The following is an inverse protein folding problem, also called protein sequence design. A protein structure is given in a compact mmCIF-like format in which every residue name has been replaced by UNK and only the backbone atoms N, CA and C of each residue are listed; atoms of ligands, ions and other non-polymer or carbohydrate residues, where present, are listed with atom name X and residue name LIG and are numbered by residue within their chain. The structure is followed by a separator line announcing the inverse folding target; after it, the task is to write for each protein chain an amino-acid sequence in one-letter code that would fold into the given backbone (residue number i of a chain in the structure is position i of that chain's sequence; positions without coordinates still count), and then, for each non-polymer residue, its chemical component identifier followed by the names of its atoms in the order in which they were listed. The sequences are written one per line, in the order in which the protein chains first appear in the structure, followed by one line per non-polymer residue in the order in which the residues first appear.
data_IF_451944895679
#
_entry.id   IF_451944895679
#
_cell.length_a   1.000
_cell.length_b   1.000
_cell.length_c   1.000
_cell.angle_alpha   90.00
_cell.angle_beta   90.00
_cell.angle_gamma   90.00
#
_symmetry.space_group_name_H-M   'P 1'
#
loop_
_entity.id
_entity.type
_entity.pdbx_description
1 polymer ?
#
# COMPACT_ATOMS: atom_id res chain seq x y z
N UNK A 1 -19.94 -73.67 -3.43
CA UNK A 1 -19.29 -72.82 -4.25
C UNK A 1 -19.28 -71.16 -3.44
N UNK A 2 -18.36 -70.69 -2.93
CA UNK A 2 -18.61 -69.20 -2.87
C UNK A 2 -17.54 -68.81 -3.14
N UNK A 3 -16.67 -68.15 -3.99
CA UNK A 3 -15.91 -67.46 -4.02
C UNK A 3 -15.72 -66.22 -3.46
N UNK A 4 -15.43 -66.01 -2.77
CA UNK A 4 -14.37 -64.47 -1.60
C UNK A 4 -13.76 -63.88 -2.73
N UNK A 5 -14.42 -62.54 -3.07
CA UNK A 5 -13.48 -61.85 -4.11
C UNK A 5 -13.04 -60.74 -3.21
N UNK A 6 -11.86 -60.62 -3.14
CA UNK A 6 -10.43 -59.65 -2.48
C UNK A 6 -10.59 -58.43 -3.39
N UNK A 7 -11.47 -57.54 -2.67
CA UNK A 7 -11.65 -56.21 -3.31
C UNK A 7 -9.89 -55.48 -2.97
N UNK A 8 -8.97 -55.36 -3.65
CA UNK A 8 -7.23 -54.68 -2.86
C UNK A 8 -8.30 -52.99 -3.05
N UNK A 9 -8.48 -52.17 -2.48
CA UNK A 9 -8.72 -50.83 -2.55
C UNK A 9 -7.24 -50.22 -2.40
N UNK A 10 -6.83 -49.92 -3.20
CA UNK A 10 -5.53 -49.27 -3.57
C UNK A 10 -5.81 -47.95 -3.41
N UNK A 11 -5.78 -47.77 -1.87
CA UNK A 11 -5.51 -46.08 -1.64
C UNK A 11 -4.14 -45.56 -1.86
N UNK A 12 -4.38 -44.65 -2.82
CA UNK A 12 -3.03 -43.88 -3.33
C UNK A 12 -3.30 -42.61 -2.46
N UNK A 13 -2.70 -42.80 -1.14
CA UNK A 13 -2.22 -41.56 -0.67
C UNK A 13 -1.11 -41.23 -1.24
N UNK A 14 -1.66 -40.16 -2.43
CA UNK A 14 -0.50 -38.67 -2.60
C UNK A 14 -0.65 -38.08 -1.88
N UNK A 15 0.95 -38.41 -1.19
CA UNK A 15 1.86 -37.99 -0.84
C UNK A 15 1.81 -36.15 -1.62
N UNK A 16 1.08 -35.68 -1.38
CA UNK A 16 1.39 -34.23 -1.81
C UNK A 16 2.57 -33.55 -0.87
N UNK A 17 4.23 -34.08 -2.04
CA UNK A 17 5.05 -33.33 -1.45
C UNK A 17 4.83 -31.53 -1.39
N UNK A 18 4.48 -30.71 -0.50
CA UNK A 18 4.25 -29.38 -0.89
C UNK A 18 5.59 -28.72 -1.48
N UNK A 19 5.04 -28.21 -2.66
CA UNK A 19 6.31 -27.92 -3.34
C UNK A 19 6.64 -26.27 -3.24
N UNK A 20 7.98 -26.47 -3.32
CA UNK A 20 8.72 -25.35 -2.53
C UNK A 20 8.58 -24.25 -3.35
N UNK A 21 8.29 -22.99 -2.88
CA UNK A 21 7.78 -21.79 -3.81
C UNK A 21 9.22 -21.58 -4.60
N UNK A 22 8.76 -21.11 -5.51
CA UNK A 22 10.25 -20.65 -6.59
C UNK A 22 10.29 -19.53 -6.54
N UNK A 23 8.76 -18.87 -7.05
CA UNK A 23 8.44 -17.16 -7.04
C UNK A 23 7.82 -17.03 -5.16
N UNK A 24 8.31 -16.25 -5.11
CA UNK A 24 7.61 -15.48 -3.94
C UNK A 24 6.97 -14.11 -4.09
N UNK A 25 5.61 -13.76 -4.06
CA UNK A 25 5.03 -12.21 -4.10
C UNK A 25 4.85 -12.42 -2.96
N UNK A 26 5.13 -11.03 -2.51
CA UNK A 26 4.45 -10.52 -0.78
C UNK A 26 4.00 -8.79 -0.94
N UNK A 27 2.66 -8.90 -0.84
CA UNK A 27 2.07 -7.95 -1.06
C UNK A 27 1.66 -7.56 0.41
N UNK A 28 2.13 -5.94 0.52
CA UNK A 28 1.75 -5.08 1.52
C UNK A 28 0.64 -3.94 1.54
N UNK A 29 -0.29 -4.29 1.94
CA UNK A 29 -1.44 -2.75 1.60
C UNK A 29 -1.03 -2.55 2.91
N UNK A 30 -0.55 -0.74 2.86
CA UNK A 30 0.07 -0.31 4.44
C UNK A 30 -1.70 0.32 4.95
N UNK A 31 -1.80 0.17 5.79
CA UNK A 31 -3.11 0.53 6.43
C UNK A 31 -3.86 -0.02 5.83
N UNK A 32 -4.35 -1.06 5.51
CA UNK A 32 -5.26 -1.73 4.60
C UNK A 32 -6.16 -3.18 5.80
N UNK A 33 -6.58 -2.50 6.55
CA UNK A 33 -7.54 -3.07 7.62
C UNK A 33 -8.65 -4.32 6.80
N UNK A 34 -9.50 -4.93 7.75
CA UNK A 34 -10.62 -5.62 7.04
C UNK A 34 -11.63 -5.23 6.38
N UNK A 35 -12.13 -3.59 7.15
CA UNK A 35 -12.86 -3.17 6.47
C UNK A 35 -12.85 -2.27 5.38
N UNK A 36 -11.14 -1.43 5.02
CA UNK A 36 -11.42 -1.09 3.98
C UNK A 36 -10.85 -2.35 2.93
N UNK A 37 -11.41 -3.23 2.74
CA UNK A 37 -11.41 -4.48 1.97
C UNK A 37 -12.72 -4.59 1.48
N UNK A 38 -13.65 -4.63 2.99
CA UNK A 38 -14.59 -5.08 3.02
C UNK A 38 -15.86 -3.80 2.01
N UNK A 39 -15.12 -2.28 2.39
CA UNK A 39 -16.34 -1.36 2.04
C UNK A 39 -15.51 -0.92 0.55
N UNK A 40 -14.03 -1.85 -0.24
CA UNK A 40 -13.73 -1.73 -1.33
C UNK A 40 -15.09 -2.64 -1.70
N UNK A 41 -14.77 -3.69 -1.59
CA UNK A 41 -15.87 -4.76 -2.30
C UNK A 41 -17.55 -4.30 -2.77
N UNK A 42 -17.52 -3.62 -1.36
CA UNK A 42 -19.46 -3.47 -1.26
C UNK A 42 -19.30 -1.78 -1.85
N UNK A 43 -18.31 -0.86 -2.28
CA UNK A 43 -18.31 0.15 -2.94
C UNK A 43 -18.24 -0.30 -4.65
N UNK A 44 -17.59 -1.24 -4.85
CA UNK A 44 -17.83 -1.86 -6.41
C UNK A 44 -19.15 -2.77 -6.70
N UNK A 45 -19.77 -3.29 -5.80
CA UNK A 45 -21.00 -3.65 -5.86
C UNK A 45 -21.78 -2.83 -6.58
N UNK A 46 -21.64 -0.96 -5.38
CA UNK A 46 -22.67 -0.44 -5.88
C UNK A 46 -22.56 0.22 -7.09
N UNK A 47 -21.36 0.96 -7.49
CA UNK A 47 -21.01 1.23 -8.36
C UNK A 47 -20.74 0.66 -9.43
N UNK A 48 -19.98 -0.71 -9.63
CA UNK A 48 -20.24 -1.40 -11.44
C UNK A 48 -21.53 -2.28 -11.24
N UNK A 49 -21.83 -2.90 -10.44
CA UNK A 49 -24.03 -3.56 -10.71
C UNK A 49 -24.61 -2.93 -10.23
N UNK A 50 -24.59 -1.84 -9.07
CA UNK A 50 -25.98 -0.97 -9.36
C UNK A 50 -26.80 -2.13 -7.92
N UNK A 51 -26.06 -3.03 -7.39
CA UNK A 51 -27.01 -3.07 -5.99
C UNK A 51 -26.23 -3.10 -4.97
N UNK A 52 -26.73 -3.69 -3.88
CA UNK A 52 -26.36 -3.96 -2.42
C UNK A 52 -25.49 -5.60 -2.50
N UNK A 53 -24.35 -5.76 -1.26
CA UNK A 53 -23.26 -6.60 -1.55
C UNK A 53 -21.88 -6.25 -2.22
N UNK A 54 -21.50 -7.16 -2.39
CA UNK A 54 -20.10 -6.80 -2.36
C UNK A 54 -19.80 -7.95 -3.84
N UNK A 55 -19.00 -7.08 -4.50
CA UNK A 55 -18.20 -7.40 -6.06
C UNK A 55 -16.71 -7.60 -5.70
N UNK A 56 -16.54 -8.91 -5.30
CA UNK A 56 -15.08 -9.29 -4.85
C UNK A 56 -13.86 -8.90 -5.49
N UNK A 57 -13.06 -8.44 -4.84
CA UNK A 57 -11.60 -8.19 -5.25
C UNK A 57 -10.86 -9.85 -5.50
N UNK A 58 -9.90 -9.47 -6.54
CA UNK A 58 -8.76 -11.08 -6.54
C UNK A 58 -8.76 -11.49 -5.68
N UNK A 59 -7.66 -10.91 -4.78
CA UNK A 59 -7.05 -11.62 -3.83
C UNK A 59 -7.64 -11.95 -2.67
N UNK A 60 -9.38 -11.60 -2.36
CA UNK A 60 -10.27 -12.07 -1.14
C UNK A 60 -10.93 -13.14 -1.76
N UNK A 61 -10.57 -13.74 -2.94
CA UNK A 61 -10.85 -15.27 -3.76
C UNK A 61 -10.08 -16.25 -3.69
N UNK A 62 -8.32 -15.82 -3.19
CA UNK A 62 -7.80 -16.95 -2.98
C UNK A 62 -7.93 -18.14 -1.76
N UNK A 63 -7.69 -19.36 -1.98
CA UNK A 63 -7.76 -20.27 -1.09
C UNK A 63 -7.76 -20.19 0.48
N UNK A 64 -6.60 -19.76 0.58
CA UNK A 64 -6.14 -18.81 2.02
C UNK A 64 -6.99 -17.68 2.90
N UNK A 65 -7.58 -17.55 3.00
CA UNK A 65 -8.14 -16.10 3.78
C UNK A 65 -8.58 -16.38 5.53
N UNK A 66 -7.50 -15.37 6.39
CA UNK A 66 -7.30 -15.86 7.20
C UNK A 66 -6.94 -13.91 8.19
N UNK A 67 -6.43 -13.79 9.74
CA UNK A 67 -6.02 -12.21 9.55
C UNK A 67 -4.86 -11.94 10.84
N UNK A 68 -4.34 -11.50 11.32
CA UNK A 68 -2.80 -11.56 11.84
C UNK A 68 -3.03 -10.27 12.72
N UNK A 69 -2.48 -10.40 13.71
CA UNK A 69 -2.19 -9.63 14.99
C UNK A 69 -0.60 -8.57 14.67
N UNK A 70 -0.77 -7.29 14.70
CA UNK A 70 0.05 -6.07 14.47
C UNK A 70 0.70 -5.52 15.42
N UNK A 71 0.74 -5.91 16.46
CA UNK A 71 1.05 -5.09 18.00
C UNK A 71 3.14 -4.91 18.04
N UNK A 72 3.44 -3.70 18.71
CA UNK A 72 5.05 -4.00 18.48
C UNK A 72 5.37 -4.68 19.66
N UNK A 73 6.63 -4.74 19.85
CA UNK A 73 7.11 -5.43 21.04
C UNK A 73 6.96 -3.74 22.11
N UNK A 74 6.85 -2.63 21.84
CA UNK A 74 6.66 -1.14 23.00
C UNK A 74 5.40 -0.71 23.01
N UNK A 75 4.18 -1.56 22.05
CA UNK A 75 2.76 -0.95 21.51
C UNK A 75 1.94 -1.61 21.16
N UNK A 76 0.61 -1.53 21.52
CA UNK A 76 -0.32 -2.51 21.06
C UNK A 76 -1.20 -1.54 19.63
N UNK A 77 -0.46 -0.80 19.88
CA UNK A 77 -1.13 0.15 18.31
C UNK A 77 1.11 0.12 17.59
N UNK A 78 0.86 -0.55 16.35
CA UNK A 78 2.26 -0.54 15.62
C UNK A 78 2.52 0.60 15.01
N UNK A 79 3.58 1.07 14.52
CA UNK A 79 3.41 2.12 13.17
C UNK A 79 4.16 0.84 11.98
N UNK A 80 4.19 1.56 10.63
CA UNK A 80 4.71 0.83 9.73
C UNK A 80 6.10 0.32 9.85
N UNK A 81 6.83 1.06 10.56
CA UNK A 81 8.40 0.64 11.02
C UNK A 81 8.22 -0.51 11.83
N UNK A 82 7.97 -1.26 12.86
CA UNK A 82 7.94 -2.19 13.63
C UNK A 82 6.96 -3.05 12.86
N UNK A 83 6.07 -2.59 12.23
CA UNK A 83 5.28 -3.37 11.89
C UNK A 83 6.05 -4.43 10.35
N UNK A 84 6.62 -3.11 9.84
CA UNK A 84 7.43 -3.47 8.39
C UNK A 84 8.14 -4.18 8.85
N UNK A 85 9.13 -4.38 10.11
CA UNK A 85 10.32 -5.59 10.70
C UNK A 85 9.94 -6.36 11.14
N UNK A 86 8.22 -6.50 11.66
CA UNK A 86 8.01 -7.77 12.20
C UNK A 86 7.44 -8.70 10.69
N UNK A 87 7.38 -7.80 9.65
CA UNK A 87 7.23 -8.57 8.34
C UNK A 87 8.19 -9.37 7.60
N UNK A 88 8.87 -8.55 7.62
CA UNK A 88 9.97 -8.87 7.31
C UNK A 88 11.18 -9.57 7.89
N UNK A 89 11.51 -9.11 8.88
CA UNK A 89 12.22 -10.52 10.02
C UNK A 89 11.52 -11.59 10.87
N UNK A 90 10.33 -11.79 11.00
CA UNK A 90 9.74 -12.44 12.04
C UNK A 90 9.99 -11.93 13.37
N UNK A 91 10.42 -11.01 14.11
CA UNK A 91 10.84 -10.39 15.02
C UNK A 91 10.28 -8.85 15.64
N UNK A 92 9.22 -9.00 17.10
CA UNK A 92 8.88 -7.73 17.12
C UNK A 92 9.80 -6.94 17.58
N UNK A 93 9.87 -5.48 17.20
CA UNK A 93 10.43 -4.37 17.55
C UNK A 93 9.56 -3.12 18.04
N UNK A 94 10.10 -1.94 18.59
CA UNK A 94 9.86 -0.70 19.18
C UNK A 94 9.73 -0.18 17.70
N UNK A 95 8.73 0.76 18.05
CA UNK A 95 7.95 1.90 17.04
C UNK A 95 9.10 2.83 16.34
N UNK A 96 9.47 3.02 15.57
CA UNK A 96 10.21 3.72 14.62
C UNK A 96 11.49 2.83 13.65
N UNK A 97 11.73 1.64 14.51
CA UNK A 97 12.85 0.80 13.89
C UNK A 97 12.70 0.07 12.57
N UNK A 98 13.80 0.24 11.64
CA UNK A 98 13.61 -0.61 10.77
C UNK A 98 14.91 -1.48 10.98
N UNK A 99 14.37 -2.67 10.75
CA UNK A 99 15.10 -4.13 10.38
C UNK A 99 16.32 -4.30 11.87
N UNK A 100 15.76 -3.63 12.91
CA UNK A 100 16.36 -4.07 14.74
C UNK A 100 15.88 -4.35 15.48
N UNK A 101 16.51 -5.05 16.50
CA UNK A 101 15.74 -5.94 17.49
C UNK A 101 15.92 -4.14 18.50
N UNK A 102 15.18 -4.58 19.81
CA UNK A 102 15.00 -4.00 20.59
C UNK A 102 16.39 -2.95 21.38
N UNK A 103 17.56 -3.65 20.73
CA UNK A 103 18.51 -3.72 21.25
C UNK A 103 19.61 -3.21 20.03
N UNK A 104 18.93 -2.15 18.67
CA UNK A 104 19.50 -1.83 17.95
C UNK A 104 21.02 -2.83 17.20
N UNK A 105 20.52 -4.45 17.67
CA UNK A 105 20.92 -4.74 16.48
C UNK A 105 20.40 -5.05 14.97
N UNK A 106 21.37 -5.47 13.56
CA UNK A 106 20.34 -5.71 12.61
C UNK A 106 20.23 -7.64 12.65
N UNK A 107 18.92 -7.76 12.30
CA UNK A 107 17.90 -8.48 12.47
C UNK A 107 17.79 -9.04 10.51
N UNK A 108 17.86 -10.16 10.47
CA UNK A 108 17.82 -10.65 9.19
C UNK A 108 16.81 -10.81 8.31
N UNK A 109 16.34 -10.47 7.30
CA UNK A 109 15.36 -10.33 6.80
C UNK A 109 15.05 -11.75 5.90
N UNK A 110 13.54 -11.79 5.60
CA UNK A 110 13.08 -12.56 4.60
C UNK A 110 13.68 -12.32 3.51
N UNK A 111 13.68 -11.52 2.91
CA UNK A 111 14.34 -11.37 1.36
C UNK A 111 16.10 -11.14 1.79
N UNK A 112 16.50 -10.77 2.36
CA UNK A 112 18.12 -11.57 2.67
C UNK A 112 18.23 -12.80 2.80
N UNK A 113 17.33 -13.42 3.16
CA UNK A 113 17.43 -14.83 3.23
C UNK A 113 17.39 -15.92 2.14
N UNK A 114 16.27 -14.86 1.07
CA UNK A 114 16.01 -15.18 0.20
C UNK A 114 16.99 -15.00 -1.19
N UNK A 115 17.49 -14.19 -0.70
CA UNK A 115 19.31 -13.74 -2.05
C UNK A 115 20.19 -14.26 -1.05
N UNK A 116 20.29 -14.73 -0.20
CA UNK A 116 21.31 -15.73 0.35
C UNK A 116 20.70 -17.56 -0.13
N UNK A 117 19.59 -17.53 -0.51
CA UNK A 117 19.36 -18.91 -1.16
C UNK A 117 19.06 -19.17 -2.47
N UNK A 118 19.94 -17.68 -2.88
CA UNK A 118 20.57 -17.49 -4.63
C UNK A 118 19.29 -17.19 -5.01
N UNK A 119 18.03 -16.57 -4.62
CA UNK A 119 16.89 -16.21 -5.45
C UNK A 119 17.26 -14.26 -5.91
N UNK A 120 16.58 -14.31 -6.68
CA UNK A 120 16.82 -12.56 -7.21
C UNK A 120 15.78 -11.89 -6.07
N UNK A 121 15.62 -10.95 -5.74
CA UNK A 121 15.22 -9.59 -5.05
C UNK A 121 14.74 -8.97 -5.40
N UNK A 122 13.33 -8.36 -5.47
CA UNK A 122 12.91 -7.07 -6.08
C UNK A 122 11.87 -6.32 -3.87
N UNK A 123 12.62 -5.06 -4.46
CA UNK A 123 11.53 -4.48 -3.46
C UNK A 123 10.90 -3.41 -3.71
N UNK A 124 9.58 -2.83 -3.79
CA UNK A 124 9.35 -2.15 -4.92
C UNK A 124 7.58 -1.24 -3.59
N UNK A 125 7.59 -0.24 -4.11
CA UNK A 125 6.45 0.29 -3.70
C UNK A 125 5.40 1.46 -4.54
N UNK A 126 4.66 2.13 -3.98
CA UNK A 126 3.76 3.31 -4.41
C UNK A 126 4.23 4.59 -3.53
N UNK A 127 4.72 4.71 -2.69
CA UNK A 127 5.92 5.48 -2.19
C UNK A 127 7.24 5.78 -2.15
N UNK A 128 7.78 6.76 -1.39
CA UNK A 128 9.47 6.60 -1.74
C UNK A 128 10.09 5.78 -0.99
N UNK A 129 11.00 4.76 -1.82
CA UNK A 129 11.72 3.53 -1.87
C UNK A 129 12.60 3.26 0.02
N UNK A 130 12.47 4.34 0.18
CA UNK A 130 13.07 4.82 1.24
C UNK A 130 12.16 5.12 2.87
N UNK A 131 11.09 4.64 2.35
CA UNK A 131 9.92 4.78 3.45
C UNK A 131 9.66 3.55 4.22
N UNK A 132 9.05 3.42 5.31
CA UNK A 132 9.47 2.29 6.58
C UNK A 132 8.78 0.87 6.21
N UNK A 133 7.87 0.86 5.31
CA UNK A 133 7.68 -0.41 4.57
C UNK A 133 8.61 -1.22 3.76
N UNK A 134 9.02 -0.59 3.21
CA UNK A 134 9.90 -1.42 1.91
C UNK A 134 10.69 -0.79 2.01
N UNK A 135 11.59 -0.24 3.33
CA UNK A 135 13.31 -0.01 4.07
C UNK A 135 13.47 -1.39 4.98
N UNK A 136 12.28 -1.70 5.61
CA UNK A 136 12.44 -2.66 6.46
C UNK A 136 12.67 -4.24 5.83
N UNK A 137 12.93 -3.91 4.79
CA UNK A 137 13.49 -5.52 3.90
C UNK A 137 14.60 -5.14 3.45
N UNK A 138 15.19 -4.32 3.74
CA UNK A 138 16.90 -3.90 3.28
C UNK A 138 17.52 -3.44 3.51
N UNK A 139 17.25 -2.24 4.96
CA UNK A 139 17.64 -1.39 5.51
C UNK A 139 18.09 -2.16 6.90
N UNK A 140 19.15 -1.53 7.69
CA UNK A 140 18.96 -1.28 9.23
C UNK A 140 19.43 -0.43 9.63
N UNK A 141 18.32 0.61 10.28
CA UNK A 141 18.32 1.43 11.30
C UNK A 141 17.93 1.69 12.29
N UNK A 142 17.75 2.82 13.07
CA UNK A 142 17.16 2.67 14.56
C UNK A 142 16.21 3.71 14.82
N UNK A 143 15.80 4.01 13.41
CA UNK A 143 14.97 5.46 13.02
C UNK A 143 14.05 5.64 11.93
N UNK A 144 13.07 5.14 12.05
CA UNK A 144 12.29 5.60 10.30
C UNK A 144 12.57 6.82 9.61
N UNK A 145 13.15 8.08 9.87
CA UNK A 145 13.29 8.99 9.51
C UNK A 145 14.80 9.28 9.38
N UNK A 146 15.83 8.11 9.06
CA UNK A 146 16.77 8.45 8.76
C UNK A 146 17.01 8.02 7.32
N UNK A 147 16.26 8.73 6.33
CA UNK A 147 16.09 8.71 4.98
C UNK A 147 17.43 8.59 4.12
N UNK A 148 18.67 9.17 4.42
CA UNK A 148 19.33 9.06 3.76
C UNK A 148 20.03 8.23 4.11
N UNK A 149 20.58 7.90 5.31
CA UNK A 149 20.82 6.75 6.07
C UNK A 149 20.42 5.47 5.16
N UNK A 150 18.79 4.98 5.21
CA UNK A 150 18.29 3.98 4.67
C UNK A 150 18.68 3.94 3.24
N UNK A 151 18.37 5.20 2.65
CA UNK A 151 18.77 5.25 1.17
C UNK A 151 20.52 4.76 0.45
N UNK A 152 21.19 5.11 1.75
CA UNK A 152 22.80 3.89 1.51
C UNK A 152 22.61 2.83 2.16
N UNK A 153 21.60 1.82 2.55
CA UNK A 153 22.00 0.89 2.71
C UNK A 153 21.48 -0.04 1.91
N UNK A 154 20.74 0.41 1.04
CA UNK A 154 20.03 0.10 -0.56
C UNK A 154 21.33 -1.04 -1.54
N UNK A 155 22.87 0.32 -1.51
CA UNK A 155 23.89 -1.25 -2.45
C UNK A 155 24.41 -2.12 -1.39
N UNK A 156 24.41 -1.64 0.05
CA UNK A 156 24.60 -2.88 0.66
C UNK A 156 24.26 -3.88 0.69
N UNK A 157 22.65 -4.04 0.66
CA UNK A 157 21.67 -4.95 0.71
C UNK A 157 21.81 -5.70 -0.48
N UNK A 158 22.35 -5.23 -1.86
CA UNK A 158 23.00 -5.69 -3.26
C UNK A 158 21.30 -6.42 -3.86
N UNK A 159 20.42 -6.33 -3.42
CA UNK A 159 19.28 -6.90 -4.45
C UNK A 159 19.10 -6.23 -5.33
N UNK A 160 18.44 -7.47 -6.64
CA UNK A 160 18.36 -6.76 -8.06
C UNK A 160 17.52 -5.98 -8.59
N UNK A 161 16.51 -5.38 -7.76
CA UNK A 161 15.31 -4.42 -8.05
C UNK A 161 14.88 -3.67 -7.23
N UNK A 162 14.73 -2.48 -7.15
CA UNK A 162 13.71 -1.48 -6.46
C UNK A 162 13.24 -0.50 -7.30
N UNK A 163 11.55 -0.14 -6.70
CA UNK A 163 10.92 0.74 -7.22
C UNK A 163 10.13 1.66 -6.35
N UNK A 164 9.89 2.60 -6.77
CA UNK A 164 8.99 3.78 -5.75
C UNK A 164 8.76 4.81 -6.67
N UNK A 165 7.96 5.62 -5.66
CA UNK A 165 7.89 7.46 -5.95
C UNK A 165 9.60 7.66 -6.52
N UNK A 166 10.52 7.60 -5.49
CA UNK A 166 11.51 8.53 -5.11
C UNK A 166 12.58 8.01 -3.78
N UNK A 167 13.20 8.92 -3.42
CA UNK A 167 13.92 9.23 -1.96
C UNK A 167 13.60 10.44 -1.92
N UNK A 168 13.36 10.44 -0.56
CA UNK A 168 12.98 11.58 0.06
C UNK A 168 13.98 12.46 0.52
N UNK A 169 15.26 12.65 0.91
CA UNK A 169 16.23 13.11 1.37
C UNK A 169 17.70 12.42 0.63
N UNK A 170 17.81 12.97 -0.41
CA UNK A 170 18.73 11.76 -1.09
C UNK A 170 19.91 12.92 -1.66
N UNK A 171 20.29 13.53 -0.14
CA UNK A 171 21.24 14.88 0.01
C UNK A 171 21.38 15.48 1.59
N UNK A 172 20.72 14.66 2.33
CA UNK A 172 20.57 15.08 3.85
C UNK A 172 20.43 14.26 5.13
N UNK A 173 21.68 13.98 5.65
CA UNK A 173 21.81 13.25 6.24
C UNK A 173 20.41 13.57 7.32
N UNK A 174 20.25 12.42 8.39
CA UNK A 174 19.33 12.51 9.81
C UNK A 174 19.23 13.59 10.43
N UNK A 175 20.87 14.21 10.89
CA UNK A 175 21.22 15.01 11.83
C UNK A 175 21.19 16.64 10.85
N UNK A 176 20.51 16.50 9.53
CA UNK A 176 20.43 17.80 8.84
C UNK A 176 21.65 18.00 8.19
N UNK A 177 22.82 17.37 8.19
CA UNK A 177 24.04 18.27 7.66
C UNK A 177 23.98 17.94 5.71
N UNK A 178 24.39 18.84 5.02
CA UNK A 178 24.62 18.38 3.74
C UNK A 178 25.27 17.02 3.51
N UNK A 179 24.95 16.07 2.55
CA UNK A 179 25.82 15.18 2.24
C UNK A 179 25.35 14.91 0.47
N UNK A 180 26.81 13.95 -0.14
CA UNK A 180 26.87 13.80 -1.18
C UNK A 180 25.57 12.96 -1.76
N UNK A 181 24.96 13.03 -3.00
CA UNK A 181 23.65 12.50 -3.22
C UNK A 181 23.95 11.05 -3.36
N UNK A 182 23.09 10.11 -3.08
CA UNK A 182 22.62 9.11 -3.18
C UNK A 182 22.76 8.29 -4.84
N UNK A 183 22.47 9.26 -5.53
CA UNK A 183 22.36 8.50 -6.89
C UNK A 183 23.74 8.24 -7.21
N UNK A 184 24.87 8.70 -7.52
CA UNK A 184 26.07 8.50 -7.69
C UNK A 184 26.64 6.78 -7.42
N UNK A 185 26.00 6.72 -5.83
CA UNK A 185 26.56 5.64 -5.14
C UNK A 185 25.66 4.31 -5.70
N UNK A 186 24.48 4.67 -6.08
CA UNK A 186 23.85 3.90 -6.73
C UNK A 186 24.42 3.29 -7.90
N UNK A 187 24.68 4.11 -8.98
CA UNK A 187 25.60 3.95 -10.44
C UNK A 187 26.47 3.23 -10.14
N UNK A 188 27.49 3.52 -9.08
CA UNK A 188 28.88 3.08 -8.66
C UNK A 188 28.76 1.55 -8.11
N UNK A 189 27.81 1.05 -7.59
CA UNK A 189 27.25 -0.05 -7.22
C UNK A 189 26.49 -0.73 -8.25
N UNK A 190 26.48 -0.27 -9.36
CA UNK A 190 26.08 -1.27 -10.60
C UNK A 190 24.64 -1.52 -11.03
N UNK A 191 23.99 -0.26 -10.46
CA UNK A 191 22.27 -0.24 -10.37
C UNK A 191 22.25 0.93 -12.02
N UNK A 192 21.33 0.16 -12.89
CA UNK A 192 21.01 1.75 -13.64
C UNK A 192 19.49 2.28 -13.25
N UNK A 193 19.63 3.53 -12.91
CA UNK A 193 18.48 4.34 -12.53
C UNK A 193 17.45 4.84 -13.94
N UNK A 194 15.95 4.01 -13.80
CA UNK A 194 15.09 4.38 -14.68
C UNK A 194 14.48 5.56 -13.87
N UNK A 195 13.94 6.53 -14.73
CA UNK A 195 12.67 7.29 -14.66
C UNK A 195 11.69 7.11 -15.10
N UNK A 196 10.45 6.34 -14.81
CA UNK A 196 9.24 6.35 -15.59
C UNK A 196 9.43 5.19 -15.99
N UNK A 197 8.33 4.29 -16.62
CA UNK A 197 7.84 2.85 -17.08
C UNK A 197 8.41 3.35 -18.78
N UNK A 198 8.46 4.23 -19.34
CA UNK A 198 9.28 4.08 -21.13
C UNK A 198 11.06 4.12 -20.60
N UNK A 199 11.00 5.27 -19.93
CA UNK A 199 12.71 4.53 -19.87
C UNK A 199 13.30 3.50 -19.04
N UNK A 200 12.53 2.67 -18.23
CA UNK A 200 12.39 1.24 -17.59
C UNK A 200 12.99 0.36 -19.32
N UNK A 201 11.74 0.55 -20.02
CA UNK A 201 11.72 -0.20 -20.82
C UNK A 201 12.39 -0.40 -21.78
N UNK A 202 13.44 1.05 -21.65
CA UNK A 202 14.17 1.07 -23.00
C UNK A 202 15.74 0.81 -22.05
N UNK A 203 15.79 0.41 -20.71
CA UNK A 203 17.18 0.40 -20.21
C UNK A 203 17.30 -1.03 -19.70
N UNK A 204 16.13 -1.29 -19.34
CA UNK A 204 15.84 -2.72 -18.48
C UNK A 204 16.77 -3.88 -19.44
N UNK A 205 17.09 -4.21 -20.37
CA UNK A 205 17.70 -5.20 -21.39
C UNK A 205 18.83 -5.21 -20.82
N UNK A 206 19.76 -4.04 -20.76
CA UNK A 206 21.04 -4.17 -20.94
C UNK A 206 21.55 -4.13 -19.15
N UNK A 207 20.66 -3.40 -18.19
CA UNK A 207 20.98 -3.28 -16.64
C UNK A 207 21.22 -4.74 -15.91
N UNK A 208 21.98 -4.89 -15.28
CA UNK A 208 22.13 -5.76 -14.00
C UNK A 208 21.41 -5.96 -12.88
N UNK A 209 21.63 -4.67 -12.57
CA UNK A 209 20.32 -4.53 -11.33
C UNK A 209 19.81 -3.02 -11.48
N UNK A 210 18.45 -3.04 -10.91
CA UNK A 210 17.70 -1.69 -11.87
C UNK A 210 16.98 -1.35 -10.39
N UNK A 211 16.94 0.67 -10.52
CA UNK A 211 16.04 1.04 -9.70
C UNK A 211 14.72 1.79 -10.62
N UNK A 212 13.59 1.70 -10.39
CA UNK A 212 12.80 2.32 -11.34
C UNK A 212 12.14 3.52 -10.36
N UNK A 213 12.22 4.73 -10.42
CA UNK A 213 11.24 6.12 -9.95
C UNK A 213 9.99 6.60 -10.73
N UNK A 214 9.80 7.53 -10.12
CA UNK A 214 8.94 8.73 -10.84
C UNK A 214 9.89 9.48 -12.17
N UNK A 215 9.21 9.92 -12.96
CA UNK A 215 9.76 11.09 -14.10
C UNK A 215 10.06 12.10 -13.39
N UNK A 216 11.37 12.80 -14.18
CA UNK A 216 11.83 13.65 -13.55
C UNK A 216 10.84 14.96 -13.08
N UNK A 217 10.99 15.68 -12.47
CA UNK A 217 10.06 16.24 -11.75
C UNK A 217 8.88 15.98 -10.89
N UNK A 218 7.99 14.53 -10.99
CA UNK A 218 7.11 14.17 -10.50
C UNK A 218 7.37 14.23 -8.67
N UNK A 219 6.39 14.07 -7.87
CA UNK A 219 6.87 13.76 -6.28
C UNK A 219 7.54 12.87 -5.97
N UNK A 220 8.34 12.94 -5.38
CA UNK A 220 9.56 12.06 -4.78
C UNK A 220 8.84 11.06 -3.60
N UNK A 221 8.06 11.33 -3.36
CA UNK A 221 7.41 10.97 -1.48
C UNK A 221 6.20 9.68 -1.91
N UNK A 222 5.66 10.01 -3.43
CA UNK A 222 4.72 9.25 -3.48
C UNK A 222 4.08 9.03 -4.72
N UNK A 223 3.40 7.94 -5.42
CA UNK A 223 2.83 7.79 -6.83
C UNK A 223 1.29 8.68 -6.85
N UNK A 224 1.27 9.23 -7.41
CA UNK A 224 0.25 9.76 -7.64
C UNK A 224 -1.68 9.23 -6.99
N UNK A 225 -2.44 9.74 -5.96
CA UNK A 225 -3.19 8.61 -6.05
C UNK A 225 -4.33 8.12 -6.73
N UNK A 226 -4.96 6.57 -6.70
CA UNK A 226 -5.26 6.10 -7.75
C UNK A 226 -6.63 6.80 -8.26
N UNK A 227 -7.12 7.35 -7.11
CA UNK A 227 -8.07 8.38 -7.85
C UNK A 227 -7.91 9.65 -8.71
N UNK A 228 -6.69 10.57 -8.62
CA UNK A 228 -6.01 11.19 -9.27
C UNK A 228 -5.14 10.54 -10.16
N UNK A 229 -4.81 9.47 -10.71
CA UNK A 229 -3.98 8.80 -11.41
C UNK A 229 -4.43 9.63 -12.57
N UNK A 230 -3.30 9.73 -13.64
CA UNK A 230 -3.48 10.38 -15.19
C UNK A 230 -2.67 9.13 -16.42
N UNK A 231 -3.44 9.21 -17.55
CA UNK A 231 -2.52 9.04 -18.76
C UNK A 231 -1.11 9.03 -18.49
N UNK A 232 -0.49 8.32 -18.27
CA UNK A 232 1.46 8.41 -18.12
C UNK A 232 2.14 8.39 -17.35
N UNK A 233 1.09 8.43 -15.79
CA UNK A 233 1.78 8.16 -14.24
C UNK A 233 2.12 6.59 -14.11
N UNK A 234 2.99 6.46 -13.56
CA UNK A 234 3.96 5.08 -13.35
C UNK A 234 2.67 4.92 -12.12
N UNK A 235 2.16 3.36 -11.93
CA UNK A 235 1.33 2.79 -11.34
C UNK A 235 1.66 1.88 -10.67
N UNK A 236 1.48 0.94 -9.37
CA UNK A 236 2.04 0.21 -8.86
C UNK A 236 1.15 -1.31 -9.52
N UNK A 237 1.11 -1.16 -10.65
CA UNK A 237 0.68 -2.70 -11.98
C UNK A 237 2.09 -2.26 -12.54
N UNK A 238 2.34 -1.27 -12.98
CA UNK A 238 3.13 -0.98 -14.14
C UNK A 238 4.87 -1.56 -13.18
N UNK A 239 5.32 -0.85 -11.76
CA UNK A 239 5.93 -1.30 -11.29
C UNK A 239 6.35 -2.72 -10.58
N UNK A 240 5.08 -3.53 -10.86
CA UNK A 240 4.74 -5.11 -10.66
C UNK A 240 5.20 -5.58 -11.94
N UNK A 241 4.46 -5.62 -12.61
CA UNK A 241 5.14 -5.90 -14.38
C UNK A 241 6.68 -5.63 -14.28
N UNK A 242 6.86 -4.97 -14.14
CA UNK A 242 8.75 -4.01 -14.41
C UNK A 242 9.56 -5.12 -13.57
N UNK A 243 9.03 -5.26 -12.18
CA UNK A 243 9.37 -5.93 -11.57
C UNK A 243 9.62 -7.35 -11.60
N UNK A 244 8.46 -8.22 -12.25
CA UNK A 244 8.32 -9.68 -12.66
C UNK A 244 9.22 -9.63 -14.13
N UNK A 245 9.15 -8.75 -14.64
CA UNK A 245 10.06 -8.64 -15.96
C UNK A 245 11.17 -8.70 -15.57
N UNK A 246 12.19 -7.65 -15.01
CA UNK A 246 13.38 -7.50 -14.38
C UNK A 246 14.07 -8.87 -13.95
N UNK A 247 13.03 -9.44 -12.85
CA UNK A 247 13.40 -10.78 -11.71
C UNK A 247 13.50 -12.13 -12.80
N UNK A 248 12.56 -12.20 -13.67
CA UNK A 248 12.78 -13.02 -14.42
C UNK A 248 13.54 -13.35 -15.46
N UNK A 249 14.85 -12.30 -15.44
CA UNK A 249 15.70 -12.85 -16.48
C UNK A 249 16.70 -13.55 -15.89
N UNK A 250 17.13 -14.02 -16.51
CA UNK A 250 18.20 -15.00 -16.23
C UNK A 250 18.70 -16.40 -16.14
N UNK A 251 19.04 -17.18 -15.16
CA UNK A 251 19.01 -18.44 -15.22
C UNK A 251 18.03 -18.45 -14.04
N UNK A 252 17.28 -19.11 -13.97
CA UNK A 252 15.62 -19.67 -13.59
C UNK A 252 16.00 -20.03 -12.19
N UNK A 253 16.88 -19.33 -11.18
CA UNK A 253 16.64 -19.76 -9.81
C UNK A 253 15.15 -19.58 -8.90
N UNK A 254 14.76 -18.55 -9.57
CA UNK A 254 13.36 -17.79 -8.59
C UNK A 254 13.62 -16.75 -8.16
N UNK A 255 12.74 -16.00 -7.49
CA UNK A 255 12.71 -14.51 -6.74
C UNK A 255 11.75 -14.52 -5.62
N UNK A 256 11.76 -13.18 -4.34
CA UNK A 256 11.47 -12.77 -3.56
C UNK A 256 10.82 -11.43 -4.05
N UNK A 257 9.78 -11.02 -4.55
CA UNK A 257 9.26 -9.50 -4.41
C UNK A 257 8.36 -8.98 -3.51
N UNK A 258 8.63 -8.14 -2.87
CA UNK A 258 7.87 -7.77 -1.91
C UNK A 258 7.00 -6.27 -2.70
N UNK A 259 5.84 -6.04 -2.88
CA UNK A 259 5.27 -5.31 -3.52
C UNK A 259 3.62 -4.18 -2.11
N UNK A 260 4.53 -2.59 -2.31
CA UNK A 260 3.83 -2.10 -1.26
C UNK A 260 2.74 -1.25 -2.03
N UNK A 261 1.35 -1.08 -1.44
CA UNK A 261 0.41 0.00 -1.72
C UNK A 261 0.72 0.52 -0.83
N UNK A 262 1.02 1.84 -0.24
CA UNK A 262 1.44 2.50 0.63
C UNK A 262 0.44 3.12 1.12
N UNK A 263 -0.19 3.99 -0.31
CA UNK A 263 -0.93 5.21 0.23
C UNK A 263 -2.09 4.81 0.33
N UNK A 264 -2.82 3.75 1.07
CA UNK A 264 -3.97 3.14 1.57
C UNK A 264 -3.85 4.10 3.06
N UNK A 265 -2.80 3.86 3.31
CA UNK A 265 -2.77 4.24 5.00
C UNK A 265 -2.77 6.16 4.50
N UNK A 266 -2.17 6.54 3.65
CA UNK A 266 -2.47 7.71 3.89
C UNK A 266 -3.87 8.28 3.46
N UNK A 267 -4.26 7.64 2.45
CA UNK A 267 -5.69 8.09 2.70
C UNK A 267 -6.76 7.74 3.88
N UNK A 268 -6.44 6.40 4.34
CA UNK A 268 -7.04 6.36 5.99
C UNK A 268 -6.92 7.59 6.97
N UNK A 269 -5.09 8.03 7.00
CA UNK A 269 -4.92 9.25 7.94
C UNK A 269 -5.74 10.67 7.50
N UNK A 270 -5.87 10.48 5.89
CA UNK A 270 -6.45 11.44 6.08
C UNK A 270 -8.17 11.62 5.82
N UNK A 271 -8.57 10.34 6.56
CA UNK A 271 -10.22 10.12 6.42
C UNK A 271 -10.82 9.95 5.40
N UNK A 272 -10.30 9.82 4.42
CA UNK A 272 -10.82 9.74 2.29
C UNK A 272 -11.43 8.57 2.29
N UNK A 273 -12.34 8.08 2.28
CA UNK A 273 -13.26 6.93 2.40
C UNK A 273 -13.17 6.57 0.07
N UNK A 274 -13.35 7.31 -0.24
CA UNK A 274 -13.69 6.76 -1.83
C UNK A 274 -12.08 7.33 -2.29
N UNK A 275 -10.67 7.95 -1.54
CA UNK A 275 -9.89 7.76 -1.90
C UNK A 275 -9.10 6.07 -1.53
N UNK A 276 -9.65 5.65 -0.10
CA UNK A 276 -9.10 4.70 -0.03
C UNK A 276 -9.85 3.35 -1.07
N UNK A 277 -11.23 3.44 -1.11
CA UNK A 277 -11.05 2.11 -1.50
C UNK A 277 -10.90 1.83 -3.18
N UNK A 278 -10.21 3.59 -3.62
CA UNK A 278 -9.56 3.62 -5.12
C UNK A 278 -8.23 2.67 -4.48
N UNK A 279 -7.40 3.05 -3.92
CA UNK A 279 -6.29 2.75 -3.31
C UNK A 279 -6.26 1.25 -3.52
N UNK A 280 -7.10 0.85 -2.41
CA UNK A 280 -7.13 -0.80 -2.59
C UNK A 280 -7.65 -1.63 -3.60
N UNK A 281 -8.18 -1.22 -4.86
CA UNK A 281 -8.67 -1.54 -5.67
C UNK A 281 -7.26 -1.63 -6.81
N UNK A 282 -6.31 -0.28 -6.62
CA UNK A 282 -5.17 -0.48 -7.33
C UNK A 282 -3.91 -1.58 -7.06
N UNK A 283 -4.14 -1.77 -5.80
CA UNK A 283 -3.61 -2.75 -5.07
C UNK A 283 -3.95 -3.78 -5.76
N UNK A 284 -5.12 -4.42 -5.79
CA UNK A 284 -5.47 -5.62 -6.35
C UNK A 284 -5.41 -5.58 -7.99
N UNK A 285 -5.50 -4.48 -8.72
CA UNK A 285 -4.77 -4.30 -9.97
C UNK A 285 -3.21 -4.38 -10.20
N UNK A 286 -2.40 -4.42 -9.04
CA UNK A 286 -0.73 -4.86 -9.14
C UNK A 286 -0.85 -6.42 -8.66
N UNK A 287 -1.96 -7.09 -7.87
CA UNK A 287 -1.79 -8.10 -7.77
C UNK A 287 -2.63 -8.97 -8.79
N UNK A 288 -2.87 -8.84 -9.46
CA UNK A 288 -3.79 -9.11 -10.88
C UNK A 288 -2.72 -9.31 -11.65
N UNK A 289 -1.60 -8.47 -11.84
CA UNK A 289 -0.44 -8.39 -12.61
C UNK A 289 0.50 -10.20 -12.02
N UNK A 290 0.70 -9.70 -10.78
CA UNK A 290 0.89 -11.34 -10.29
C UNK A 290 0.48 -12.33 -10.35
N UNK A 291 -0.99 -12.10 -9.93
CA UNK A 291 -1.70 -13.97 -10.32
C UNK A 291 -1.90 -13.98 -11.94
N UNK A 292 -1.66 -13.37 -12.93
CA UNK A 292 -1.07 -13.56 -14.31
C UNK A 292 -0.13 -14.16 -14.50
N UNK A 293 1.03 -14.26 -13.81
CA UNK A 293 2.13 -15.16 -13.54
C UNK A 293 1.92 -15.92 -12.93
N UNK A 294 1.66 -16.26 -11.78
CA UNK A 294 0.86 -17.15 -10.74
C UNK A 294 0.21 -18.34 -12.02
N UNK A 295 -0.63 -18.00 -12.46
CA UNK A 295 -1.83 -18.57 -13.61
C UNK A 295 -0.54 -19.61 -14.80
N UNK A 296 0.65 -19.06 -15.28
CA UNK A 296 1.60 -19.79 -15.60
C UNK A 296 2.47 -20.72 -14.97
N UNK A 297 2.43 -20.35 -13.67
CA UNK A 297 3.54 -21.32 -12.75
C UNK A 297 2.81 -21.75 -11.63
N UNK A 298 1.34 -22.35 -11.63
CA UNK A 298 0.56 -22.25 -10.14
C UNK A 298 1.27 -23.34 -9.02
N UNK A 299 2.36 -24.29 -9.52
CA UNK A 299 3.14 -25.35 -8.69
C UNK A 299 4.32 -24.64 -8.14
N UNK A 300 4.77 -23.61 -8.34
CA UNK A 300 5.94 -23.27 -8.10
C UNK A 300 6.02 -21.44 -7.80
N UNK A 301 4.99 -20.68 -7.46
CA UNK A 301 4.07 -19.43 -7.42
C UNK A 301 3.34 -19.34 -6.00
N UNK A 302 4.14 -18.56 -4.79
CA UNK A 302 3.44 -18.43 -3.71
C UNK A 302 2.78 -17.17 -4.01
N UNK A 303 2.08 -16.70 -3.44
CA UNK A 303 1.31 -14.94 -3.59
C UNK A 303 0.76 -14.72 -2.27
N UNK A 304 1.18 -13.80 -1.49
CA UNK A 304 0.69 -13.68 0.26
C UNK A 304 -0.03 -12.10 -0.02
N UNK A 305 -1.02 -11.70 0.41
CA UNK A 305 -1.66 -10.38 0.59
C UNK A 305 -1.82 -10.41 2.61
N UNK A 306 -1.35 -8.94 2.53
CA UNK A 306 -1.29 -8.91 3.90
C UNK A 306 -1.11 -6.95 4.34
N UNK A 307 -1.61 -6.66 5.10
CA UNK A 307 -1.49 -5.49 5.79
C UNK A 307 -0.22 -5.25 7.16
N UNK A 308 0.35 -4.53 7.04
CA UNK A 308 0.97 -4.22 8.38
C UNK A 308 0.32 -3.85 9.81
N UNK A 309 -0.89 -2.70 9.64
CA UNK A 309 -1.82 -2.82 10.33
C UNK A 309 -2.91 -1.84 9.62
N UNK A 310 -4.05 -1.30 10.78
CA UNK A 310 -5.19 -1.27 10.39
C UNK A 310 -4.90 0.93 10.63
N UNK A 311 -5.59 1.63 9.64
CA UNK A 311 -5.70 2.59 10.04
C UNK A 311 -7.07 3.61 9.56
N UNK A 312 -7.43 4.32 10.69
CA UNK A 312 -8.32 5.55 10.99
C UNK A 312 -9.96 4.57 11.98
N UNK A 313 -10.06 3.58 11.99
CA UNK A 313 -10.70 2.77 12.27
C UNK A 313 -12.03 3.09 11.49
N UNK A 314 -12.00 2.81 10.65
CA UNK A 314 -12.77 3.18 9.18
C UNK A 314 -13.93 1.63 10.05
N UNK A 315 -15.37 2.41 10.13
CA UNK A 315 -16.64 1.85 10.23
C UNK A 315 -17.58 2.32 9.07
N UNK A 316 -17.96 1.03 8.33
CA UNK A 316 -19.04 0.61 7.74
C UNK A 316 -20.46 0.92 7.99
N UNK A 317 -20.60 2.64 8.67
CA UNK A 317 -21.85 2.16 9.13
C UNK A 317 -21.79 3.43 9.91
N UNK A 318 -22.97 4.42 10.33
CA UNK A 318 -22.95 5.64 11.43
C UNK A 318 -23.83 5.34 12.62
N UNK A 319 -24.24 4.24 12.52
CA UNK A 319 -25.19 4.03 13.51
C UNK A 319 -26.63 3.60 13.04
N UNK A 320 -27.40 4.09 11.96
CA UNK A 320 -28.25 4.10 10.87
C UNK A 320 -27.96 2.82 10.35
N UNK A 321 -28.65 2.03 9.86
CA UNK A 321 -28.57 0.43 9.41
C UNK A 321 -28.92 0.87 7.71
N UNK A 322 -27.89 1.17 7.84
CA UNK A 322 -27.31 1.51 6.45
C UNK A 322 -26.05 2.52 5.52
N UNK A 323 -26.18 1.96 4.37
CA UNK A 323 -24.95 2.27 3.76
C UNK A 323 -25.36 3.40 2.66
N UNK A 324 -24.29 3.82 1.48
CA UNK A 324 -24.67 4.62 0.44
C UNK A 324 -23.49 4.82 -0.03
N UNK A 325 -22.77 4.23 -0.18
CA UNK A 325 -21.20 3.96 -0.29
C UNK A 325 -20.98 4.74 -2.04
N UNK A 326 -22.21 4.68 -3.03
CA UNK A 326 -22.17 5.18 -3.88
C UNK A 326 -22.28 6.53 -4.10
N UNK A 327 -22.17 6.85 -3.25
CA UNK A 327 -22.29 8.56 -3.18
C UNK A 327 -20.48 9.11 -3.58
N UNK A 328 -19.79 8.24 -2.99
CA UNK A 328 -18.19 8.27 -3.09
C UNK A 328 -18.01 8.05 -4.74
N UNK A 329 -18.65 7.84 -5.49
CA UNK A 329 -18.31 7.87 -6.63
C UNK A 329 -18.70 9.37 -7.45
N UNK A 330 -19.01 10.37 -6.36
CA UNK A 330 -19.16 12.09 -7.30
C UNK A 330 -17.78 12.76 -6.99
N UNK A 331 -17.16 11.89 -6.11
CA UNK A 331 -15.99 12.64 -5.68
C UNK A 331 -15.01 12.25 -6.76
N UNK A 332 -14.33 12.76 -7.54
CA UNK A 332 -13.22 13.27 -8.60
C UNK A 332 -12.03 13.55 -8.12
N UNK A 333 -11.40 13.44 -7.00
CA UNK A 333 -10.18 14.00 -6.62
C UNK A 333 -9.88 13.48 -5.20
N UNK A 334 -8.89 12.90 -5.12
CA UNK A 334 -8.28 13.05 -3.43
C UNK A 334 -8.85 14.00 -2.85
N UNK A 335 -8.54 14.11 -0.93
CA UNK A 335 -8.33 15.47 -0.46
C UNK A 335 -7.19 16.30 -0.79
N UNK A 336 -6.22 15.96 -1.36
CA UNK A 336 -4.72 16.55 -1.70
C UNK A 336 -4.95 17.15 -2.98
N UNK A 337 -5.48 16.54 -3.57
CA UNK A 337 -5.95 17.62 -5.51
C UNK A 337 -6.95 18.33 -4.79
N UNK A 338 -8.38 18.17 -4.44
CA UNK A 338 -8.88 18.76 -4.15
C UNK A 338 -8.48 20.71 -3.05
N UNK A 339 -7.52 20.20 -1.67
CA UNK A 339 -6.74 21.50 -1.33
C UNK A 339 -6.05 22.20 -2.90
N UNK A 340 -5.09 21.69 -3.37
CA UNK A 340 -4.38 22.24 -4.36
C UNK A 340 -6.05 23.00 -4.94
N UNK A 341 -6.96 22.57 -5.54
CA UNK A 341 -7.72 23.16 -6.07
C UNK A 341 -8.46 24.56 -5.62
N UNK A 342 -9.02 24.29 -4.41
CA UNK A 342 -9.15 25.25 -3.77
C UNK A 342 -7.80 26.27 -3.11
N UNK A 343 -6.93 25.96 -2.87
CA UNK A 343 -5.42 26.93 -2.71
C UNK A 343 -5.28 27.76 -4.33
N UNK A 344 -5.33 27.09 -5.26
CA UNK A 344 -5.64 27.87 -6.70
C UNK A 344 -6.94 28.70 -7.15
N UNK A 345 -7.38 28.69 -6.26
CA UNK A 345 -8.86 29.32 -6.66
C UNK A 345 -8.42 30.60 -5.77
N UNK A 346 -8.01 30.58 -4.26
CA UNK A 346 -8.13 31.48 -3.47
C UNK A 346 -7.12 32.55 -4.44
N UNK A 347 -5.63 31.50 -4.75
CA UNK A 347 -4.10 32.76 -5.77
C UNK A 347 -5.39 33.48 -6.72
N UNK A 348 -5.81 32.83 -7.35
CA UNK A 348 -6.57 33.76 -8.54
C UNK A 348 -7.29 34.78 -8.25
N UNK A 349 -8.16 34.74 -7.10
CA UNK A 349 -9.01 35.37 -6.96
C UNK A 349 -8.50 36.27 -5.57
N UNK A 350 -7.25 36.73 -5.42
CA UNK A 350 -6.24 37.24 -4.66
C UNK A 350 -7.40 36.90 -3.11
N UNK A 351 -7.59 36.00 -2.68
CA UNK A 351 -8.68 35.80 -1.38
C UNK A 351 -9.61 36.36 -1.29
N UNK A 352 -10.30 36.80 -2.49
CA UNK A 352 -11.55 37.37 -2.57
C UNK A 352 -12.60 36.27 -3.15
N UNK A 353 -12.62 34.88 -2.81
CA UNK A 353 -13.50 33.98 -2.95
C UNK A 353 -15.09 34.10 -2.31
N UNK A 354 -15.79 34.23 -3.90
CA UNK A 354 -17.62 34.01 -3.04
C UNK A 354 -17.67 32.52 -2.77
N UNK A 355 -18.49 32.89 -2.01
CA UNK A 355 -19.52 31.48 -1.78
C UNK A 355 -19.89 30.57 -2.77
N UNK A 356 -19.97 31.12 -3.81
CA UNK A 356 -20.67 30.72 -5.03
C UNK A 356 -19.53 30.04 -6.24
N UNK A 357 -18.44 30.67 -5.77
CA UNK A 357 -17.49 30.15 -6.39
C UNK A 357 -16.66 29.01 -5.98
N UNK A 358 -17.37 28.70 -4.55
CA UNK A 358 -17.27 27.53 -3.78
C UNK A 358 -18.12 26.25 -4.00
N UNK A 359 -19.18 26.83 -3.98
CA UNK A 359 -20.19 26.17 -4.35
C UNK A 359 -20.11 25.18 -6.13
N UNK A 360 -19.36 26.10 -6.56
CA UNK A 360 -19.22 25.31 -8.02
C UNK A 360 -18.77 24.61 -8.56
N UNK A 361 -17.78 24.42 -7.24
CA UNK A 361 -16.03 23.96 -7.54
C UNK A 361 -16.14 22.46 -6.75
N UNK A 362 -16.99 22.63 -5.70
CA UNK A 362 -17.79 21.24 -4.71
C UNK A 362 -19.03 20.48 -5.63
N UNK A 363 -19.45 21.26 -6.09
CA UNK A 363 -20.41 20.84 -7.15
C UNK A 363 -19.84 19.88 -7.94
N UNK A 364 -18.42 20.73 -8.55
CA UNK A 364 -18.14 19.97 -9.44
C UNK A 364 -17.26 18.41 -9.65
N UNK A 365 -16.37 18.63 -8.23
CA UNK A 365 -15.45 18.03 -7.58
C UNK A 365 -15.80 16.86 -6.84
N UNK A 366 -17.19 17.24 -6.30
CA UNK A 366 -17.77 16.28 -5.40
C UNK A 366 -19.09 15.97 -5.32
N UNK A 367 -19.70 16.25 -6.66
CA UNK A 367 -21.10 16.33 -6.70
C UNK A 367 -22.38 17.02 -6.20
N UNK A 368 -21.87 17.94 -5.06
CA UNK A 368 -22.23 18.74 -4.23
C UNK A 368 -23.74 19.22 -4.71
N UNK A 369 -24.84 19.38 -4.33
CA UNK A 369 -25.98 20.24 -5.02
C UNK A 369 -26.50 19.68 -5.79
N UNK A 370 -25.91 19.47 -7.05
CA UNK A 370 -25.79 18.88 -8.48
C UNK A 370 -26.64 17.34 -8.74
N UNK A 371 -25.59 16.27 -8.26
CA UNK A 371 -25.95 15.02 -8.18
C UNK A 371 -26.44 14.61 -6.78
N UNK A 372 -25.71 14.86 -5.53
CA UNK A 372 -25.89 14.78 -4.20
C UNK A 372 -26.79 15.79 -3.64
N UNK A 373 -27.42 14.91 -3.55
CA UNK A 373 -28.52 16.50 -2.11
C UNK A 373 -27.79 16.12 -1.34
N UNK A 374 -27.31 18.07 -0.94
CA UNK A 374 -26.98 17.78 0.64
C UNK A 374 -28.20 18.44 1.80
N UNK A 375 -27.59 17.91 3.04
CA UNK A 375 -28.96 18.09 4.14
C UNK A 375 -28.45 19.77 4.34
N UNK A 376 -29.37 20.38 5.42
CA UNK A 376 -29.01 21.61 5.69
C UNK A 376 -28.24 21.48 6.69
N UNK A 377 -27.98 20.30 7.33
CA UNK A 377 -26.83 20.64 8.68
C UNK A 377 -25.56 20.36 7.67
N UNK A 378 -25.13 20.06 6.48
CA UNK A 378 -24.14 19.63 5.88
C UNK A 378 -24.25 20.66 4.94
N UNK A 379 -25.05 21.44 4.03
CA UNK A 379 -24.57 22.73 3.66
C UNK A 379 -24.08 23.68 4.88
N UNK A 380 -25.01 23.49 6.08
CA UNK A 380 -24.07 24.75 6.99
C UNK A 380 -22.50 24.04 7.75
N UNK A 381 -22.36 22.81 7.55
CA UNK A 381 -21.08 22.47 8.17
C UNK A 381 -20.12 23.48 7.19
N UNK A 382 -19.93 23.27 5.63
CA UNK A 382 -19.47 23.98 4.52
C UNK A 382 -19.14 25.14 4.94
N UNK A 383 -20.46 25.85 4.97
CA UNK A 383 -20.85 27.39 4.41
C UNK A 383 -20.42 27.64 6.27
N UNK A 384 -20.23 27.10 7.41
CA UNK A 384 -19.59 28.02 8.42
C UNK A 384 -17.90 28.44 8.24
N UNK A 385 -17.22 26.81 7.49
CA UNK A 385 -15.76 26.59 7.14
C UNK A 385 -15.60 27.97 6.24
N UNK A 386 -16.64 28.18 5.42
CA UNK A 386 -16.33 28.72 4.49
C UNK A 386 -16.16 30.55 4.67
N UNK A 387 -17.04 30.92 5.88
CA UNK A 387 -16.93 32.29 6.34
C UNK A 387 -16.08 32.18 7.76
N UNK A 388 -15.73 30.91 8.53
CA UNK A 388 -14.17 30.88 9.05
C UNK A 388 -12.74 31.28 8.29
N UNK A 389 -12.73 30.60 6.98
CA UNK A 389 -11.70 30.61 6.08
C UNK A 389 -11.45 31.65 5.04
N UNK A 390 -12.23 31.88 4.46
CA UNK A 390 -12.20 32.70 3.46
C UNK A 390 -12.82 34.13 3.68
N UNK A 391 -13.97 34.53 4.49
CA UNK A 391 -14.52 35.38 5.40
C UNK A 391 -13.80 36.06 6.33
N UNK A 392 -13.37 34.82 7.10
CA UNK A 392 -12.44 35.21 8.46
C UNK A 392 -10.90 35.41 8.19
N UNK A 393 -10.69 34.92 7.26
CA UNK A 393 -9.30 34.87 6.86
C UNK A 393 -8.79 33.99 7.67
N UNK A 394 -9.34 33.61 8.96
CA UNK A 394 -8.53 32.37 9.60
C UNK A 394 -8.67 30.98 8.67
N UNK A 395 -7.22 31.03 8.06
CA UNK A 395 -7.28 29.57 7.52
C UNK A 395 -5.84 28.73 8.25
N UNK A 396 -7.12 27.43 9.13
CA UNK A 396 -6.19 26.27 9.64
C UNK A 396 -6.27 25.02 8.78
N UNK A 397 -4.98 24.91 8.25
CA UNK A 397 -4.92 23.64 7.82
C UNK A 397 -5.30 22.42 8.33
N UNK A 398 -5.79 21.27 8.11
CA UNK A 398 -6.22 19.86 8.69
C UNK A 398 -4.83 19.37 8.84
N UNK A 399 -4.09 18.83 10.08
CA UNK A 399 -2.84 18.18 9.99
C UNK A 399 -3.13 16.63 9.69
N UNK A 400 -2.49 15.57 9.35
CA UNK A 400 -2.73 14.56 8.81
C UNK A 400 -1.07 13.89 9.44
N UNK A 401 -0.47 12.43 9.32
CA UNK A 401 0.90 12.43 9.86
C UNK A 401 1.75 12.54 8.35
N UNK A 402 1.06 12.54 6.87
CA UNK A 402 1.35 12.44 5.36
C UNK A 402 0.57 13.68 4.63
N UNK A 403 0.40 14.56 5.11
CA UNK A 403 -0.80 15.54 4.42
C UNK A 403 -1.15 16.57 5.38
N UNK A 404 -1.08 18.13 4.68
CA UNK A 404 -1.54 18.90 4.72
C UNK A 404 -3.16 19.37 3.86
N UNK A 405 -4.04 19.12 4.68
CA UNK A 405 -5.41 19.26 4.40
C UNK A 405 -5.65 20.80 4.12
N UNK A 406 -6.41 21.36 2.62
CA UNK A 406 -6.89 22.85 3.14
C UNK A 406 -8.77 22.72 3.77
N UNK A 407 -8.81 23.16 4.56
CA UNK A 407 -9.94 23.55 5.56
C UNK A 407 -10.76 23.12 5.01
N UNK A 408 -11.52 23.81 3.59
CA UNK A 408 -12.47 23.74 3.03
C UNK A 408 -12.66 22.25 2.09
N UNK A 409 -11.69 21.84 1.78
CA UNK A 409 -11.64 20.09 1.17
C UNK A 409 -11.37 19.17 2.34
N UNK A 410 -11.04 19.38 3.31
CA UNK A 410 -11.32 18.61 5.12
C UNK A 410 -12.79 18.66 5.14
N UNK A 411 -13.81 19.41 5.40
CA UNK A 411 -14.64 19.83 5.86
C UNK A 411 -15.88 18.56 4.50
N UNK A 412 -15.18 19.12 3.05
CA UNK A 412 -16.10 18.80 1.66
C UNK A 412 -15.48 17.18 1.66
N UNK A 413 -15.14 16.62 2.35
CA UNK A 413 -14.28 15.52 2.36
C UNK A 413 -15.47 14.61 3.74
N UNK A 414 -15.18 15.70 4.87
CA UNK A 414 -16.08 14.69 5.99
C UNK A 414 -17.79 14.81 5.39
N UNK A 415 -17.98 16.21 4.75
CA UNK A 415 -19.46 15.78 4.53
C UNK A 415 -19.87 14.95 3.90
N UNK A 416 -18.77 14.33 2.79
CA UNK A 416 -18.63 12.92 1.62
C UNK A 416 -19.16 11.64 2.66
N UNK A 417 -17.66 11.72 3.44
CA UNK A 417 -18.31 10.50 4.30
C UNK A 417 -19.62 10.56 5.20
N UNK A 418 -20.18 11.60 5.47
CA UNK A 418 -21.59 11.21 6.22
C UNK A 418 -22.76 11.18 5.35
N UNK A 419 -22.66 11.53 3.55
CA UNK A 419 -23.24 11.28 2.55
C UNK A 419 -23.06 9.40 2.77
N UNK A 420 -22.25 9.34 2.43
CA UNK A 420 -21.52 7.62 2.30
C UNK A 420 -22.01 7.04 3.62
N UNK A 421 -22.15 7.40 4.37
CA UNK A 421 -22.42 6.95 5.98
C UNK A 421 -21.52 5.84 6.32
N UNK A 422 -20.28 6.85 5.93
CA UNK A 422 -18.81 6.31 6.51
C UNK A 422 -18.06 6.88 7.76
N UNK A 423 -18.09 6.17 8.65
CA UNK A 423 -17.49 6.25 9.88
C UNK A 423 -16.00 6.23 9.98
N UNK A 424 -15.41 7.08 10.87
CA UNK A 424 -13.78 7.02 11.31
C UNK A 424 -13.66 7.29 12.64
N UNK A 425 -12.80 6.30 13.55
CA UNK A 425 -12.47 6.66 15.37
C UNK A 425 -11.70 7.86 15.35
N UNK A 426 -10.40 7.78 14.38
CA UNK A 426 -9.54 8.56 14.65
C UNK A 426 -8.87 9.06 12.89
N UNK A 427 -7.86 9.72 13.10
CA UNK A 427 -7.00 9.58 11.74
C UNK A 427 -5.54 9.18 11.89
N UNK A 428 -5.36 7.89 12.88
CA UNK A 428 -4.15 7.14 13.10
C UNK A 428 -4.55 5.94 12.81
N UNK A 429 -3.21 4.86 13.50
CA UNK A 429 -3.26 3.31 13.28
C UNK A 429 -4.69 2.99 14.27
N UNK A 430 -4.90 1.77 14.24
CA UNK A 430 -5.58 1.21 15.22
C UNK A 430 -4.92 -0.32 15.27
N UNK A 431 -5.30 -1.01 16.52
CA UNK A 431 -5.48 -2.38 16.94
C UNK A 431 -6.04 -3.41 16.10
N UNK A 432 -6.30 -2.99 14.98
CA UNK A 432 -7.71 -3.72 14.26
C UNK A 432 -6.90 -4.93 13.47
N UNK A 433 -7.67 -5.96 13.44
CA UNK A 433 -7.13 -7.10 12.54
C UNK A 433 -6.69 -6.78 11.16
N UNK A 434 -5.60 -7.27 10.22
CA UNK A 434 -5.60 -6.90 9.47
C UNK A 434 -6.17 -8.39 8.54
N UNK A 435 -6.50 -8.45 7.30
CA UNK A 435 -6.17 -9.62 6.42
C UNK A 435 -4.92 -10.12 6.01
N UNK A 436 -5.39 -11.51 5.95
CA UNK A 436 -3.87 -12.40 5.53
C UNK A 436 -4.77 -13.42 4.36
N UNK A 437 -4.11 -13.24 3.20
CA UNK A 437 -4.69 -14.11 1.91
C UNK A 437 -3.36 -14.35 1.25
N UNK A 438 -3.70 -15.95 0.87
CA UNK A 438 -2.37 -16.72 0.05
C UNK A 438 -3.19 -17.67 -0.92
N UNK A 439 -2.01 -18.02 -2.01
CA UNK A 439 -2.43 -18.74 -3.11
C UNK A 439 -1.19 -19.42 -3.76
N UNK A 440 -1.31 -20.89 -3.77
CA UNK A 440 -0.17 -21.10 -4.27
C UNK A 440 0.92 -22.37 -4.01
N UNK A 441 2.00 -22.19 -4.00
CA UNK A 441 3.15 -23.37 -3.75
C UNK A 441 3.16 -22.92 -2.10
N UNK A 442 2.85 -23.56 -0.91
CA UNK A 442 2.98 -23.62 0.40
C UNK A 442 2.09 -22.71 1.38
N UNK A 443 1.06 -22.00 0.60
CA UNK A 443 0.25 -21.43 0.59
C UNK A 443 -1.05 -21.89 2.29
N UNK A 444 -1.08 -23.13 2.45
CA UNK A 444 -1.45 -23.93 3.61
C UNK A 444 -1.03 -23.48 4.57
N UNK A 445 0.34 -23.07 4.55
CA UNK A 445 0.98 -22.67 5.74
C UNK A 445 0.57 -21.59 6.37
N UNK A 446 -0.58 -20.94 5.76
CA UNK A 446 -0.91 -19.57 6.08
C UNK A 446 -2.55 -19.65 6.83
N UNK A 447 -3.07 -21.03 6.74
CA UNK A 447 -4.42 -21.48 7.43
C UNK A 447 -4.11 -21.05 8.86
N UNK A 448 -5.54 -20.38 9.56
CA UNK A 448 -5.59 -20.05 10.55
C UNK A 448 -4.68 -18.27 11.10
N UNK A 449 -5.54 -18.11 12.42
CA UNK A 449 -5.42 -17.03 13.03
C UNK A 449 -3.54 -16.45 13.27
N UNK A 450 -2.91 -15.84 12.91
CA UNK A 450 -0.97 -15.60 12.99
C UNK A 450 -1.41 -14.48 14.10
N UNK A 451 0.23 -14.15 14.13
CA UNK A 451 1.05 -12.94 14.65
C UNK A 451 1.54 -12.13 13.33
N UNK A 452 1.63 -10.99 12.96
CA UNK A 452 2.40 -10.97 11.62
C UNK A 452 3.78 -11.40 11.96
N UNK A 453 4.42 -11.43 12.28
CA UNK A 453 6.01 -12.26 12.84
C UNK A 453 6.07 -13.42 12.54
N UNK A 454 4.46 -14.06 12.07
CA UNK A 454 4.64 -15.71 11.31
C UNK A 454 4.81 -15.37 10.08
N UNK A 455 4.17 -14.28 9.41
CA UNK A 455 4.13 -14.32 7.94
C UNK A 455 5.77 -14.51 7.37
N UNK A 456 6.67 -14.11 7.52
CA UNK A 456 8.22 -13.98 7.05
C UNK A 456 8.60 -15.34 7.24
N UNK A 457 8.61 -15.59 8.68
CA UNK A 457 8.57 -17.49 8.64
C UNK A 457 8.23 -18.75 7.78
N UNK A 458 6.70 -17.80 7.97
CA UNK A 458 6.07 -19.36 6.73
C UNK A 458 6.18 -19.11 5.09
N UNK A 459 6.56 -17.87 5.35
CA UNK A 459 7.27 -17.55 3.34
C UNK A 459 8.45 -18.02 3.37
N UNK A 460 9.88 -17.68 4.64
CA UNK A 460 10.99 -18.42 4.01
C UNK A 460 10.66 -20.00 4.37
N UNK A 461 9.70 -20.81 4.73
CA UNK A 461 9.43 -22.07 5.17
C UNK A 461 8.94 -22.65 3.49
N UNK A 462 8.34 -21.96 2.89
CA UNK A 462 7.37 -22.15 1.72
C UNK A 462 8.55 -22.02 0.59
N UNK A 463 9.51 -20.95 0.66
CA UNK A 463 10.59 -20.49 -0.01
C UNK A 463 11.90 -21.43 -0.06
N UNK A 464 11.81 -21.84 1.11
CA UNK A 464 13.54 -23.10 1.66
C UNK A 464 14.02 -22.31 1.42
N UNK A 465 13.94 -20.61 2.19
CA UNK A 465 14.98 -20.18 2.58
C UNK A 465 15.46 -20.29 4.02
N UNK A 466 16.64 -20.53 4.35
CA UNK A 466 17.41 -20.81 5.43
C UNK A 466 18.00 -19.48 6.23
#
# INVERSE_FOLDING_TARGET
MKRLFYFFLFVCVAVIANAQAKYVFYFIGDGMGVNQVNGTEMYRAEIQKGRIGVEPLLFTQFPVGTMATTFSATNSVTDSSAAGTALSTGEKTYNGSIGMDDQKNPLQTVAEKAKKAGKRVGVTTSVSVDHATPAAFYAHQPDRNMYYEIATDLPKAGFDFYAGAGFLKPTTTYDKKEAPSIFPMFEEAGYTIARGYNDYKAKAAAAGKMILIQEEGADTGSLPYAIDSKEGDLTLAQITESAIDFLTKGKNKGFFLMVEGGKIDWACHGNDAATVFHEVADMDNAIKVAYEFYKKHPKETLIVVTADHETGGIALGTGKYALNLKALENQKASAEVLSKKISDLRKAKNNHVAWEDIKNLLSEEMGFWSVLPITWEQEKKLRDEYEKSFVRNKVEFAESMYAKTEPMAAKAKEVMDQIAMVGWTSGGHSAGYVPVFAIGAGSDLFIGKMDNTEIPKRIAKAGGYK
#
